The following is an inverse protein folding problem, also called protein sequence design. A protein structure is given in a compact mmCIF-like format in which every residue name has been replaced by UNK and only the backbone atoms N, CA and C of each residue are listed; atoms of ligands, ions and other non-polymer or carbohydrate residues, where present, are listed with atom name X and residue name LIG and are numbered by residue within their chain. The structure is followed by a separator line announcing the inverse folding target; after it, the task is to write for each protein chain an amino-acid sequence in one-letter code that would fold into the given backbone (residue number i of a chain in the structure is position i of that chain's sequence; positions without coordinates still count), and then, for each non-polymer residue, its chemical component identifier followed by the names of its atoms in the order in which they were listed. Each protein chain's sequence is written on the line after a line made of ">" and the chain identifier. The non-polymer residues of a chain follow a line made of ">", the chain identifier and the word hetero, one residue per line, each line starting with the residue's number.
data_IF_665503132768
#
_entry.id   IF_665503132768
#
_cell.length_a   1.000
_cell.length_b   1.000
_cell.length_c   1.000
_cell.angle_alpha   90.00
_cell.angle_beta   90.00
_cell.angle_gamma   90.00
#
_symmetry.space_group_name_H-M   'P 1'
#
loop_
_entity.id
_entity.type
_entity.pdbx_description
1 polymer ?
#
# COMPACT_ATOMS: atom_id res chain seq x y z
N UNK A 1 -11.52 -18.27 20.15
CA UNK A 1 -10.60 -17.39 19.21
C UNK A 1 -8.96 -17.69 19.82
N UNK A 2 -8.62 -18.34 19.37
CA UNK A 2 -7.16 -18.19 19.56
C UNK A 2 -6.11 -17.18 19.54
N UNK A 3 -5.79 -16.93 20.55
CA UNK A 3 -4.80 -15.72 20.95
C UNK A 3 -3.52 -16.16 20.06
N UNK A 4 -3.01 -15.57 18.67
CA UNK A 4 -2.41 -15.41 18.17
C UNK A 4 -1.43 -13.98 18.86
N UNK A 5 -0.06 -14.41 19.44
CA UNK A 5 0.80 -13.46 19.85
C UNK A 5 0.99 -12.21 19.16
N UNK A 6 0.71 -11.17 19.98
CA UNK A 6 0.90 -9.64 18.80
C UNK A 6 1.85 -9.49 17.98
N UNK A 7 2.86 -10.36 18.11
CA UNK A 7 3.67 -10.42 17.22
C UNK A 7 3.21 -11.36 15.54
N UNK A 8 2.69 -12.01 15.92
CA UNK A 8 2.16 -13.03 15.02
C UNK A 8 1.30 -12.07 14.25
N UNK A 9 0.51 -11.75 14.18
CA UNK A 9 -0.85 -11.10 14.42
C UNK A 9 -0.36 -9.42 13.14
N UNK A 10 0.83 -9.10 13.74
CA UNK A 10 1.25 -8.10 12.75
C UNK A 10 2.11 -8.55 11.58
N UNK A 11 2.55 -9.97 12.00
CA UNK A 11 3.28 -10.17 11.08
C UNK A 11 2.64 -10.75 9.64
N UNK A 12 1.33 -11.23 10.10
CA UNK A 12 0.35 -11.53 9.20
C UNK A 12 -0.16 -10.66 8.59
N UNK A 13 -0.45 -9.53 9.35
CA UNK A 13 -1.29 -7.81 8.75
C UNK A 13 -0.09 -7.75 7.52
N UNK A 14 0.82 -7.41 7.70
CA UNK A 14 2.07 -7.04 7.07
C UNK A 14 2.16 -7.89 5.54
N UNK A 15 2.45 -9.04 5.86
CA UNK A 15 2.62 -10.10 4.73
C UNK A 15 0.97 -10.24 3.82
N UNK A 16 -0.08 -10.26 4.74
CA UNK A 16 -1.26 -9.61 4.05
C UNK A 16 -1.30 -8.97 3.05
N UNK A 17 -0.46 -7.72 3.00
CA UNK A 17 -0.26 -6.55 2.23
C UNK A 17 0.14 -6.64 1.19
N UNK A 18 1.32 -7.65 1.31
CA UNK A 18 2.47 -7.51 0.63
C UNK A 18 1.93 -8.68 -0.26
N UNK A 19 1.32 -9.74 -0.40
CA UNK A 19 0.43 -10.39 -0.92
C UNK A 19 -0.56 -10.44 -1.95
N UNK A 20 -1.37 -9.32 -0.84
CA UNK A 20 -2.70 -8.65 -1.78
C UNK A 20 -1.97 -7.59 -2.87
N UNK A 21 -1.05 -6.92 -2.97
CA UNK A 21 -0.51 -6.38 -3.93
C UNK A 21 0.22 -6.98 -5.02
N UNK A 22 1.13 -8.17 -4.52
CA UNK A 22 2.34 -8.23 -4.96
C UNK A 22 0.68 -9.74 -6.27
N UNK A 23 -0.07 -10.20 -5.53
CA UNK A 23 -1.34 -10.83 -6.30
C UNK A 23 -2.12 -10.20 -7.55
N UNK A 24 -2.40 -8.44 -6.99
CA UNK A 24 -3.26 -7.72 -7.81
C UNK A 24 -2.17 -7.45 -8.85
N UNK A 25 -0.95 -7.07 -8.89
CA UNK A 25 -0.54 -6.64 -10.15
C UNK A 25 -0.16 -7.96 -10.63
N UNK A 26 0.34 -9.39 -10.26
CA UNK A 26 0.32 -10.01 -11.03
C UNK A 26 -1.13 -10.45 -11.87
N UNK A 27 -2.21 -10.40 -11.12
CA UNK A 27 -3.15 -10.55 -12.45
C UNK A 27 -3.52 -9.61 -13.32
N UNK A 28 -3.66 -8.38 -12.51
CA UNK A 28 -3.87 -7.28 -13.66
C UNK A 28 -2.59 -6.94 -15.18
N UNK A 29 -1.31 -7.49 -14.77
CA UNK A 29 -0.57 -7.77 -15.91
C UNK A 29 -0.67 -8.84 -16.86
N UNK A 30 -1.01 -9.92 -15.98
CA UNK A 30 -1.85 -11.20 -16.64
C UNK A 30 -2.89 -10.59 -17.45
N UNK A 31 -3.82 -10.25 -16.98
CA UNK A 31 -5.50 -9.63 -17.50
C UNK A 31 -4.86 -8.78 -18.76
N UNK A 32 -4.21 -7.27 -18.47
CA UNK A 32 -3.88 -6.57 -19.41
C UNK A 32 -3.25 -7.63 -20.31
N UNK A 33 -2.28 -8.03 -20.51
CA UNK A 33 -1.49 -9.37 -21.78
C UNK A 33 -2.54 -9.58 -22.27
N UNK A 34 -3.07 -10.24 -21.80
CA UNK A 34 -3.98 -11.67 -22.25
C UNK A 34 -5.46 -10.04 -23.15
N UNK A 35 -5.59 -9.12 -23.62
CA UNK A 35 -6.17 -8.19 -23.54
C UNK A 35 -5.74 -7.19 -24.69
N UNK A 36 -5.06 -7.31 -24.65
CA UNK A 36 -4.08 -5.77 -25.19
C UNK A 36 -4.21 -5.41 -26.72
N UNK A 37 -4.26 -6.65 -27.55
CA UNK A 37 -4.92 -6.31 -28.61
C UNK A 37 -5.61 -6.39 -28.93
N UNK A 38 -6.87 -6.65 -28.24
CA UNK A 38 -8.34 -6.47 -28.70
C UNK A 38 -9.37 -5.34 -27.80
N UNK A 39 -8.53 -4.33 -27.06
CA UNK A 39 -9.06 -3.35 -27.09
C UNK A 39 -9.12 -2.39 -27.90
N UNK A 40 -10.43 -1.55 -28.61
CA UNK A 40 -10.77 -0.57 -29.31
C UNK A 40 -9.72 0.67 -28.84
N UNK A 41 -9.87 0.94 -27.73
CA UNK A 41 -8.96 2.69 -27.21
C UNK A 41 -7.62 2.03 -27.08
N UNK A 42 -7.12 1.18 -27.50
CA UNK A 42 -5.31 1.20 -27.55
C UNK A 42 -5.34 1.98 -28.93
N UNK A 43 -4.97 3.59 -27.90
CA UNK A 43 -3.88 4.46 -28.47
C UNK A 43 -2.61 4.08 -29.52
N UNK A 44 -1.96 3.23 -29.33
CA UNK A 44 -1.09 2.94 -29.84
C UNK A 44 -1.21 1.26 -31.05
N UNK A 45 -0.86 1.23 -32.02
CA UNK A 45 -0.61 0.62 -33.23
C UNK A 45 -0.35 -0.65 -32.93
N UNK A 46 -0.73 -1.60 -32.67
CA UNK A 46 -0.07 -3.20 -32.08
C UNK A 46 0.91 -3.19 -33.36
N UNK A 47 1.01 -2.36 -34.56
CA UNK A 47 2.32 -2.33 -35.29
C UNK A 47 3.92 -1.79 -34.93
N UNK A 48 3.73 -1.01 -34.15
CA UNK A 48 4.59 0.24 -33.46
C UNK A 48 5.32 -0.87 -32.35
N UNK A 49 5.06 -2.23 -31.61
CA UNK A 49 5.83 -3.07 -31.27
C UNK A 49 5.81 -3.17 -29.55
N UNK A 50 5.76 -4.24 -29.13
CA UNK A 50 5.54 -4.78 -28.02
C UNK A 50 6.66 -4.47 -26.94
N UNK A 51 7.34 -3.91 -27.41
CA UNK A 51 7.99 -2.89 -26.38
C UNK A 51 7.48 -1.43 -25.90
N UNK A 52 6.03 -0.80 -26.72
CA UNK A 52 5.83 0.65 -26.34
C UNK A 52 4.39 -0.28 -25.64
N UNK A 53 3.87 -1.26 -25.42
CA UNK A 53 3.04 -1.61 -24.64
C UNK A 53 3.80 -1.97 -23.26
N UNK A 54 4.75 -2.63 -23.03
CA UNK A 54 5.04 -3.28 -22.17
C UNK A 54 5.60 -2.19 -20.93
N UNK A 55 6.17 -1.13 -21.75
CA UNK A 55 6.82 0.23 -20.95
C UNK A 55 5.43 0.94 -20.56
N UNK A 56 4.61 1.45 -21.56
CA UNK A 56 2.96 1.91 -21.29
C UNK A 56 2.88 0.69 -19.97
N UNK A 57 2.28 -0.32 -20.08
CA UNK A 57 1.36 -1.28 -18.67
C UNK A 57 2.66 -1.21 -17.69
N UNK A 58 4.18 -1.01 -17.25
CA UNK A 58 5.12 -0.75 -16.41
C UNK A 58 4.42 0.50 -15.91
N UNK A 59 4.41 1.58 -16.94
CA UNK A 59 4.17 3.12 -16.24
C UNK A 59 2.76 3.37 -15.39
N UNK A 60 1.85 2.42 -16.28
CA UNK A 60 0.85 2.31 -15.31
C UNK A 60 0.37 1.76 -13.97
N UNK A 61 0.89 0.93 -13.88
CA UNK A 61 1.04 -0.10 -12.39
C UNK A 61 1.80 0.78 -11.58
N UNK A 62 2.95 1.75 -11.77
CA UNK A 62 3.54 1.97 -11.27
C UNK A 62 2.73 3.56 -10.42
N UNK A 63 2.50 3.99 -11.44
CA UNK A 63 1.07 4.90 -11.09
C UNK A 63 0.57 4.76 -10.02
N UNK A 64 -0.69 3.62 -10.44
CA UNK A 64 -1.53 2.89 -9.73
C UNK A 64 -0.93 2.74 -8.23
N UNK A 65 0.39 2.17 -8.10
CA UNK A 65 1.10 1.70 -6.71
C UNK A 65 1.50 2.81 -5.78
N UNK A 66 1.86 4.01 -6.43
CA UNK A 66 2.22 5.39 -6.03
C UNK A 66 0.92 6.01 -5.17
N UNK A 67 -0.39 6.23 -6.49
CA UNK A 67 -1.46 6.32 -5.85
C UNK A 67 -1.98 5.95 -4.49
N UNK A 68 -1.80 4.41 -4.60
CA UNK A 68 -2.12 3.35 -3.79
C UNK A 68 -1.52 3.79 -2.27
N UNK A 69 -0.16 4.05 -2.35
CA UNK A 69 0.82 4.65 -1.36
C UNK A 69 -0.03 5.77 -0.64
N UNK A 70 -0.13 7.00 -1.20
CA UNK A 70 -0.53 7.99 -1.20
C UNK A 70 -2.38 8.10 -0.81
N UNK A 71 -3.02 7.33 -1.31
CA UNK A 71 -4.62 6.75 -0.58
C UNK A 71 -4.06 6.49 0.17
N UNK A 72 -3.18 5.51 0.99
CA UNK A 72 -3.65 4.86 2.29
C UNK A 72 -3.04 5.86 3.36
N UNK A 73 -1.89 6.50 2.57
CA UNK A 73 -1.36 7.54 3.88
C UNK A 73 -2.73 8.87 4.18
N UNK A 74 -3.22 8.90 3.30
CA UNK A 74 -4.82 9.80 3.54
C UNK A 74 -5.60 9.18 4.56
N UNK A 75 -5.84 7.80 4.29
CA UNK A 75 -6.78 7.12 4.92
C UNK A 75 -6.12 6.97 6.47
N UNK A 76 -4.70 6.74 6.75
CA UNK A 76 -4.16 6.50 7.85
C UNK A 76 -4.48 7.75 8.21
N UNK A 77 -4.07 9.10 8.38
CA UNK A 77 -4.06 10.53 8.88
C UNK A 77 -5.91 10.84 8.88
N UNK A 78 -6.65 10.41 8.44
CA UNK A 78 -8.33 10.44 8.71
C UNK A 78 -8.63 9.87 9.61
N UNK A 79 -7.17 8.86 9.92
CA UNK A 79 -8.00 7.93 10.99
C UNK A 79 -7.73 8.60 12.74
N UNK A 80 -6.77 9.18 12.37
CA UNK A 80 -6.18 10.01 13.87
C UNK A 80 -6.88 11.56 13.88
N UNK A 81 -7.01 12.04 12.61
CA UNK A 81 -7.30 13.38 12.93
C UNK A 81 -8.96 13.70 12.25
N UNK A 82 -9.18 12.72 12.01
CA UNK A 82 -10.40 13.25 11.49
C UNK A 82 -12.08 12.98 12.33
N UNK A 83 -13.31 12.90 11.69
CA UNK A 83 -14.35 12.74 12.72
C UNK A 83 -14.57 11.50 12.69
N UNK A 84 -14.04 10.27 11.89
CA UNK A 84 -13.61 9.20 11.59
C UNK A 84 -12.89 8.39 12.33
N UNK A 85 -12.74 8.84 13.44
CA UNK A 85 -11.59 7.99 14.30
C UNK A 85 -12.00 6.43 14.54
N UNK A 86 -10.87 5.91 14.48
CA UNK A 86 -11.01 4.20 14.45
C UNK A 86 -11.63 3.65 15.99
N UNK A 87 -12.33 3.08 16.32
CA UNK A 87 -11.93 2.67 17.47
C UNK A 87 -10.67 1.96 18.63
N UNK A 88 -10.09 1.05 17.61
CA UNK A 88 -9.20 0.26 18.05
C UNK A 88 -8.11 1.65 18.35
N UNK A 89 -7.91 2.78 18.28
CA UNK A 89 -6.59 3.67 18.26
C UNK A 89 -7.65 4.49 19.80
N UNK A 90 -8.78 4.84 19.18
CA UNK A 90 -9.33 6.12 20.22
C UNK A 90 -9.86 5.12 21.57
N UNK A 91 -10.02 3.91 21.37
CA UNK A 91 -10.52 3.37 22.90
C UNK A 91 -9.01 2.53 23.82
N UNK A 92 -8.26 3.06 22.97
CA UNK A 92 -7.04 2.41 24.00
C UNK A 92 -6.52 3.12 24.83
N UNK A 93 -6.76 2.50 26.43
CA UNK A 93 -7.28 3.42 27.93
C UNK A 93 -5.89 4.03 27.74
N UNK A 94 -5.18 3.65 27.43
CA UNK A 94 -3.23 4.56 28.65
C UNK A 94 -3.61 5.06 27.56
N UNK A 95 -3.47 6.51 27.88
CA UNK A 95 -3.14 7.85 26.83
C UNK A 95 -1.66 7.95 26.34
N UNK A 96 -0.55 7.40 27.18
CA UNK A 96 0.73 7.11 26.84
C UNK A 96 0.89 6.09 25.70
N UNK A 97 0.14 5.71 25.85
CA UNK A 97 0.19 4.18 24.62
C UNK A 97 -0.63 4.58 23.70
N UNK A 98 -1.49 5.25 23.49
CA UNK A 98 -2.15 5.78 22.34
C UNK A 98 -1.83 7.29 21.77
N UNK A 99 -1.00 7.78 22.65
CA UNK A 99 -0.45 9.17 21.57
C UNK A 99 0.99 8.33 20.91
N UNK A 100 1.23 7.34 21.39
CA UNK A 100 2.38 6.65 20.81
C UNK A 100 2.20 5.93 19.30
N UNK A 101 1.14 5.20 19.68
CA UNK A 101 0.38 4.92 18.19
C UNK A 101 -0.15 6.21 17.59
N UNK A 102 -0.73 7.06 17.77
CA UNK A 102 -1.34 8.25 17.00
C UNK A 102 0.16 8.69 16.02
N UNK A 103 1.25 9.12 16.47
CA UNK A 103 2.55 9.16 16.23
C UNK A 103 3.01 8.25 15.41
N UNK A 104 3.27 7.06 15.59
CA UNK A 104 3.83 6.51 14.94
C UNK A 104 3.12 6.29 13.47
N UNK A 105 1.67 6.45 13.35
CA UNK A 105 1.38 6.36 12.38
C UNK A 105 0.87 7.89 11.11
N UNK A 106 1.22 9.03 12.01
CA UNK A 106 1.20 10.17 11.46
C UNK A 106 2.51 10.13 11.11
N UNK A 107 3.56 9.61 11.62
CA UNK A 107 5.00 9.35 11.05
C UNK A 107 5.25 8.49 10.28
N UNK A 108 4.35 7.49 9.82
CA UNK A 108 4.18 6.40 8.44
C UNK A 108 3.83 7.29 7.65
N UNK A 109 2.47 7.72 7.60
CA UNK A 109 1.79 8.70 6.53
C UNK A 109 2.56 9.99 5.71
N UNK A 110 3.31 10.38 7.01
CA UNK A 110 3.81 11.59 6.53
C UNK A 110 4.87 11.50 5.35
N UNK A 111 5.92 10.83 5.83
CA UNK A 111 6.84 10.16 4.98
C UNK A 111 5.96 8.90 3.80
N UNK A 112 5.12 8.51 3.32
CA UNK A 112 3.83 7.62 2.79
C UNK A 112 4.28 8.95 1.56
N UNK A 113 3.73 10.02 2.02
CA UNK A 113 3.11 11.24 1.04
C UNK A 113 4.11 11.50 0.47
N UNK A 114 5.08 11.86 1.61
CA UNK A 114 6.10 12.60 1.01
C UNK A 114 6.84 11.96 -0.18
N UNK A 115 7.39 10.78 0.13
CA UNK A 115 8.28 9.98 -0.26
C UNK A 115 7.46 8.73 -1.25
N UNK A 116 6.08 8.77 -1.83
CA UNK A 116 5.19 7.57 -2.46
C UNK A 116 5.98 7.38 -4.22
N UNK A 117 7.08 8.38 -4.02
CA UNK A 117 7.51 7.95 -5.50
C UNK A 117 8.97 7.29 -5.85
N UNK A 118 9.40 6.89 -4.58
CA UNK A 118 10.88 6.66 -3.51
C UNK A 118 10.28 4.96 -3.82
N UNK A 119 9.24 4.79 -3.27
CA UNK A 119 9.13 3.31 -2.86
C UNK A 119 9.15 2.21 -4.14
N UNK A 120 9.49 1.53 -4.41
CA UNK A 120 9.92 0.48 -5.33
C UNK A 120 8.89 -1.05 -5.11
N UNK A 121 8.85 -1.42 -3.70
CA UNK A 121 7.40 -2.46 -3.50
C UNK A 121 7.25 -2.29 -2.42
N UNK A 122 5.82 -3.28 -2.37
CA UNK A 122 5.11 -3.18 -0.40
C UNK A 122 6.16 -3.78 0.15
N UNK A 123 7.10 -4.87 0.10
CA UNK A 123 8.21 -5.11 1.39
C UNK A 123 8.40 -3.63 1.15
N UNK A 124 9.11 -2.61 0.52
CA UNK A 124 9.83 -1.64 1.40
C UNK A 124 8.97 -0.60 2.29
N UNK A 125 7.34 -0.41 2.08
CA UNK A 125 6.61 0.23 3.17
C UNK A 125 6.45 -0.52 4.66
N UNK A 126 6.36 -2.19 4.09
CA UNK A 126 6.29 -3.15 5.86
C UNK A 126 7.33 -2.94 6.44
N UNK A 127 8.57 -3.05 5.51
CA UNK A 127 10.24 -2.76 6.10
C UNK A 127 9.97 -1.17 7.22
N UNK A 128 9.23 -0.24 6.89
CA UNK A 128 9.46 0.99 7.31
C UNK A 128 8.54 1.14 8.38
N UNK A 129 7.10 0.51 8.30
CA UNK A 129 6.44 0.27 9.27
C UNK A 129 6.85 -0.30 10.46
N UNK A 130 7.92 -1.68 10.19
CA UNK A 130 8.63 -2.12 11.44
C UNK A 130 9.08 -1.37 11.94
N UNK A 131 9.93 -0.52 11.44
CA UNK A 131 11.01 0.10 11.93
C UNK A 131 10.59 1.30 12.55
N UNK A 132 9.44 1.77 12.16
CA UNK A 132 8.76 3.15 12.60
C UNK A 132 7.94 2.62 14.12
N UNK A 133 7.83 1.59 14.10
CA UNK A 133 6.94 0.38 15.11
C UNK A 133 7.51 -0.71 15.47
N UNK A 134 8.55 -0.74 16.09
CA UNK A 134 9.57 -1.94 16.45
C UNK A 134 8.88 -2.51 17.54
N UNK A 135 8.58 -3.80 17.43
CA UNK A 135 8.27 -4.78 18.90
C UNK A 135 9.05 -4.55 19.72
N UNK A 136 8.27 -4.47 20.98
CA UNK A 136 9.23 -4.31 22.27
C UNK A 136 8.72 -5.74 23.02
#
# INVERSE_FOLDING_TARGET
>A
MLGREPFEYRNWILRTAEETWNQFQSKFEANWVAHEKDSPNSYWNYQEGQIGFALQRQRFLRHIFEDTIGFAACKMMRRIYGLAKVADIAEIPDLKARLGVERNVMRMAKVMVQQRGSFRSMEELTALAQEISPLR
#
